data_IF_493993134122
#
_entry.id   IF_493993134122
#
_cell.length_a   1.000
_cell.length_b   1.000
_cell.length_c   1.000
_cell.angle_alpha   90.00
_cell.angle_beta   90.00
_cell.angle_gamma   90.00
#
_symmetry.space_group_name_H-M   'P 1'
#
loop_
_entity.id
_entity.type
_entity.pdbx_description
1 polymer ?
#
# COMPACT_ATOMS: atom_id res chain seq x y z
N UNK A 1 -35.00 6.03 12.57
CA UNK A 1 -34.39 5.84 11.25
C UNK A 1 -33.29 5.32 11.21
N UNK A 2 -32.74 4.07 11.10
CA UNK A 2 -31.68 3.38 11.54
C UNK A 2 -30.52 3.96 10.43
N UNK A 3 -29.07 4.11 10.81
CA UNK A 3 -28.37 4.82 9.97
C UNK A 3 -26.98 3.86 10.77
N UNK A 4 -26.86 2.92 10.86
CA UNK A 4 -25.25 2.02 11.29
C UNK A 4 -24.63 2.54 10.36
N UNK A 5 -23.93 3.78 10.66
CA UNK A 5 -22.76 3.99 9.43
C UNK A 5 -21.79 2.74 9.94
N UNK A 6 -21.69 2.06 9.18
CA UNK A 6 -20.33 1.13 8.59
C UNK A 6 -19.10 1.76 8.72
N UNK A 7 -18.40 2.39 9.90
CA UNK A 7 -17.22 2.53 10.14
C UNK A 7 -16.54 2.07 8.51
N UNK A 8 -16.45 2.85 8.05
CA UNK A 8 -15.13 2.45 6.96
C UNK A 8 -14.02 2.49 7.04
N UNK A 9 -13.27 1.56 7.33
CA UNK A 9 -12.16 0.86 8.15
C UNK A 9 -10.96 1.59 7.02
N UNK A 10 -10.57 2.61 6.76
CA UNK A 10 -10.03 3.54 6.00
C UNK A 10 -8.55 3.71 6.63
N UNK A 11 -7.51 3.13 6.01
CA UNK A 11 -5.77 3.41 5.95
C UNK A 11 -5.39 4.35 5.16
N UNK A 12 -5.69 5.84 5.49
CA UNK A 12 -5.29 7.28 5.09
C UNK A 12 -5.46 7.60 3.60
N UNK A 13 -6.76 7.00 3.37
CA UNK A 13 -7.34 7.44 2.29
C UNK A 13 -7.78 6.24 1.60
N UNK A 14 -7.36 4.88 1.76
CA UNK A 14 -7.62 3.85 1.40
C UNK A 14 -8.37 2.79 2.12
N UNK A 15 -9.76 2.51 1.37
CA UNK A 15 -10.64 1.54 1.65
C UNK A 15 -9.64 0.04 2.53
N UNK A 16 -9.83 -0.36 3.70
CA UNK A 16 -9.41 -1.58 4.15
C UNK A 16 -9.86 -3.08 4.75
N UNK A 17 -9.44 -3.98 4.92
CA UNK A 17 -10.13 -4.88 5.18
C UNK A 17 -10.73 -5.11 6.83
N UNK A 18 -12.35 -5.15 6.93
CA UNK A 18 -12.84 -5.00 7.66
C UNK A 18 -13.03 -6.39 8.66
N UNK A 19 -13.05 -7.12 7.93
CA UNK A 19 -13.01 -8.27 8.48
C UNK A 19 -12.20 -9.67 8.80
N UNK A 20 -12.45 -10.40 10.52
CA UNK A 20 -11.21 -11.57 10.87
C UNK A 20 -10.57 -12.06 9.46
N UNK A 21 -11.44 -12.84 8.69
CA UNK A 21 -11.40 -14.00 7.84
C UNK A 21 -10.26 -12.92 6.72
N UNK A 22 -10.69 -12.11 6.52
CA UNK A 22 -10.19 -11.31 5.23
C UNK A 22 -8.57 -10.98 5.93
N UNK A 23 -8.56 -10.18 6.90
CA UNK A 23 -6.97 -10.08 7.38
C UNK A 23 -6.47 -11.47 7.71
N UNK A 24 -6.85 -13.00 7.84
CA UNK A 24 -5.87 -13.79 7.96
C UNK A 24 -5.75 -14.15 6.59
N UNK A 25 -6.72 -14.38 5.36
CA UNK A 25 -6.37 -14.42 4.13
C UNK A 25 -4.99 -13.26 3.36
N UNK A 26 -5.06 -12.07 3.92
CA UNK A 26 -4.09 -11.47 3.41
C UNK A 26 -3.03 -11.50 4.45
N UNK A 27 -2.80 -12.12 5.48
CA UNK A 27 -1.79 -12.78 6.00
C UNK A 27 -1.15 -13.60 5.53
N UNK A 28 -2.31 -14.64 5.22
CA UNK A 28 -1.68 -16.30 4.36
C UNK A 28 -1.07 -15.66 3.15
N UNK A 29 -1.50 -14.55 2.66
CA UNK A 29 -0.82 -14.16 0.88
C UNK A 29 0.57 -13.71 0.67
N UNK A 30 1.03 -13.15 2.01
CA UNK A 30 2.12 -12.41 2.08
C UNK A 30 1.90 -11.16 1.34
N UNK A 31 1.29 -10.31 1.38
CA UNK A 31 1.56 -9.27 0.39
C UNK A 31 2.01 -8.03 1.16
N UNK A 32 3.24 -7.24 0.84
CA UNK A 32 3.59 -6.06 0.63
C UNK A 32 3.58 -5.18 0.24
N UNK A 33 3.57 -3.90 0.22
CA UNK A 33 3.06 -2.70 -1.05
C UNK A 33 4.83 -1.95 -0.36
N UNK A 34 5.01 -0.95 -1.74
CA UNK A 34 5.53 -0.15 -1.34
C UNK A 34 4.49 0.97 -1.78
N UNK A 35 4.76 2.57 -1.20
CA UNK A 35 3.54 3.13 -1.29
C UNK A 35 4.38 4.44 -1.12
N UNK A 36 3.83 5.99 -1.67
CA UNK A 36 4.43 7.32 -1.52
C UNK A 36 2.80 7.98 -0.83
N UNK A 37 3.56 8.67 0.45
CA UNK A 37 2.72 8.95 1.20
C UNK A 37 3.57 10.19 1.90
N UNK A 38 2.58 11.31 2.23
CA UNK A 38 2.36 12.89 2.36
C UNK A 38 1.73 13.49 2.54
N UNK A 39 1.34 14.63 2.78
CA UNK A 39 0.49 15.96 2.79
C UNK A 39 -0.61 15.75 2.22
N UNK A 40 -2.06 16.28 2.42
CA UNK A 40 -3.35 16.29 1.29
C UNK A 40 -2.29 17.20 0.27
N UNK A 41 -1.82 18.12 0.33
CA UNK A 41 -1.27 19.18 -0.86
C UNK A 41 -0.62 18.23 -1.72
N UNK A 42 0.63 16.60 -1.16
CA UNK A 42 0.92 16.12 -2.41
C UNK A 42 2.80 16.49 -2.71
N UNK A 43 3.13 17.34 -1.58
CA UNK A 43 4.70 17.42 -1.65
C UNK A 43 4.77 17.90 0.06
N UNK A 44 6.25 17.49 0.76
CA UNK A 44 6.82 16.62 0.29
C UNK A 44 6.05 15.01 0.12
N UNK A 45 6.56 13.94 -0.62
CA UNK A 45 6.47 12.87 -0.38
C UNK A 45 7.35 12.09 0.39
N UNK A 46 7.49 10.69 1.05
CA UNK A 46 7.75 10.43 1.59
C UNK A 46 7.64 8.70 0.86
N UNK A 47 9.08 7.83 0.30
CA UNK A 47 8.50 6.64 -0.32
C UNK A 47 8.60 5.71 1.04
N UNK A 48 8.04 4.35 0.77
CA UNK A 48 8.29 3.61 1.75
C UNK A 48 7.59 2.28 1.26
N UNK A 49 7.92 1.14 1.98
CA UNK A 49 7.23 -0.18 2.31
C UNK A 49 7.25 -0.82 3.44
N UNK A 50 5.86 -1.69 3.42
CA UNK A 50 5.26 -2.29 4.29
C UNK A 50 4.99 -3.42 4.66
N UNK A 51 4.91 -4.32 5.11
CA UNK A 51 3.81 -5.49 4.77
C UNK A 51 2.81 -5.15 6.19
N UNK A 52 2.71 -4.52 7.08
CA UNK A 52 1.43 -4.04 7.77
C UNK A 52 1.29 -2.61 7.48
N UNK A 53 0.80 -2.02 6.22
CA UNK A 53 0.60 -0.62 5.91
C UNK A 53 -0.10 0.20 7.34
N UNK A 54 -0.99 -0.26 8.04
CA UNK A 54 -1.47 0.10 8.87
C UNK A 54 -1.15 0.77 9.57
N UNK A 55 -0.30 -0.25 10.73
CA UNK A 55 0.72 -0.16 11.64
C UNK A 55 1.84 1.06 11.24
N UNK A 56 1.94 0.65 9.97
CA UNK A 56 3.16 1.84 9.81
C UNK A 56 3.10 3.32 9.52
N UNK A 57 1.32 3.29 8.60
CA UNK A 57 0.79 4.50 8.82
C UNK A 57 0.52 5.07 9.96
N UNK A 58 0.14 4.58 10.67
CA UNK A 58 -0.65 4.60 12.55
C UNK A 58 1.18 5.51 12.88
N UNK A 59 2.35 4.66 12.34
CA UNK A 59 3.21 5.26 13.63
C UNK A 59 4.08 6.65 12.17
N UNK A 60 3.65 6.69 11.49
CA UNK A 60 3.97 7.74 10.44
C UNK A 60 3.14 9.12 11.03
N UNK A 61 2.09 8.89 10.99
CA UNK A 61 1.25 9.85 11.48
C UNK A 61 1.56 10.81 12.89
N UNK A 62 1.67 9.69 13.99
CA UNK A 62 2.64 10.39 14.96
C UNK A 62 3.20 11.33 15.16
N UNK A 63 4.48 11.15 14.16
CA UNK A 63 5.26 12.26 13.68
C UNK A 63 5.19 13.35 12.94
N UNK A 64 4.01 13.18 12.58
CA UNK A 64 3.62 14.33 11.45
C UNK A 64 2.68 15.02 12.12
N UNK A 65 2.56 16.29 12.13
CA UNK A 65 2.07 17.55 12.31
C UNK A 65 0.44 17.79 11.34
N UNK A 66 0.58 17.51 10.37
CA UNK A 66 -0.11 17.35 9.34
C UNK A 66 -1.08 15.73 8.96
N UNK A 67 -2.26 16.11 8.65
CA UNK A 67 -2.81 14.69 8.18
C UNK A 67 -1.85 14.14 6.84
N UNK A 68 -1.28 12.87 7.02
CA UNK A 68 -1.02 12.37 5.77
C UNK A 68 -1.53 11.46 5.32
N UNK A 69 -1.83 10.98 4.21
CA UNK A 69 -2.58 10.36 3.33
C UNK A 69 -1.58 10.09 1.67
N UNK A 70 -1.83 8.43 1.37
CA UNK A 70 -1.28 7.46 0.50
C UNK A 70 -1.67 8.47 -1.08
N UNK A 71 -0.92 8.72 -1.32
CA UNK A 71 -1.19 9.29 -2.81
C UNK A 71 -0.90 8.06 -4.03
N UNK A 72 -0.18 7.30 -3.80
CA UNK A 72 -0.07 5.91 -4.62
C UNK A 72 0.63 4.40 -3.94
N UNK A 73 -0.12 3.54 -4.44
CA UNK A 73 0.37 2.04 -3.93
C UNK A 73 0.62 1.04 -4.66
N UNK A 74 1.46 0.40 -4.57
CA UNK A 74 1.82 -1.14 -5.63
C UNK A 74 2.06 -2.00 -4.77
N UNK A 75 0.92 -3.29 -4.55
CA UNK A 75 1.79 -4.35 -3.78
C UNK A 75 2.27 -5.17 -4.76
N UNK A 76 3.19 -5.94 -3.76
CA UNK A 76 3.83 -7.24 -4.24
C UNK A 76 3.50 -8.65 -3.47
N UNK A 77 3.89 -9.56 -4.10
CA UNK A 77 3.76 -11.13 -3.19
C UNK A 77 5.37 -11.31 -2.73
N UNK A 78 5.50 -10.76 -1.15
CA UNK A 78 6.51 -11.06 -0.38
C UNK A 78 7.44 -10.18 -0.41
N UNK A 79 7.64 -9.85 1.14
CA UNK A 79 8.52 -8.16 1.58
C UNK A 79 9.76 -7.82 0.51
N UNK A 80 10.62 -9.22 0.26
CA UNK A 80 11.84 -9.26 -0.65
C UNK A 80 11.74 -8.08 -1.95
N UNK A 81 10.85 -8.80 -2.83
CA UNK A 81 10.23 -7.69 -3.59
C UNK A 81 9.79 -6.70 -3.40
N UNK A 82 9.12 -6.01 -2.15
CA UNK A 82 8.45 -4.94 -1.93
C UNK A 82 9.78 -3.99 -1.55
N UNK A 83 10.99 -5.00 -0.94
CA UNK A 83 12.25 -3.93 -0.43
C UNK A 83 12.95 -3.18 -1.74
N UNK A 84 13.16 -4.84 -2.53
CA UNK A 84 13.57 -4.41 -4.22
C UNK A 84 13.14 -3.42 -5.07
N UNK A 85 12.02 -3.53 -5.06
CA UNK A 85 11.05 -2.49 -5.67
C UNK A 85 11.68 -0.95 -4.92
N UNK A 86 11.08 -0.97 -3.54
CA UNK A 86 11.36 0.27 -2.91
C UNK A 86 12.83 1.12 -3.06
N UNK A 87 13.90 -0.18 -2.88
CA UNK A 87 15.17 0.24 -3.50
C UNK A 87 15.33 0.98 -4.45
N UNK A 88 14.90 0.21 -5.74
CA UNK A 88 15.03 0.94 -7.15
C UNK A 88 14.10 1.97 -7.26
N UNK A 89 13.28 2.09 -6.76
CA UNK A 89 12.70 3.47 -6.68
C UNK A 89 12.94 5.05 -6.11
N UNK A 90 13.77 4.72 -5.13
CA UNK A 90 14.44 5.40 -4.47
C UNK A 90 15.65 5.58 -4.83
N UNK A 91 16.28 4.51 -5.43
CA UNK A 91 18.05 4.74 -6.11
C UNK A 91 17.78 5.90 -7.34
N UNK A 92 16.10 5.81 -8.40
CA UNK A 92 15.96 6.44 -9.37
C UNK A 92 15.59 8.01 -9.04
N UNK A 93 15.11 7.99 -7.61
CA UNK A 93 14.57 9.50 -7.13
C UNK A 93 15.99 10.16 -6.48
N UNK A 94 16.97 9.12 -6.21
CA UNK A 94 18.11 9.79 -5.55
C UNK A 94 19.06 10.67 -7.28
N UNK A 95 19.06 9.39 -8.15
CA UNK A 95 19.35 9.96 -9.34
C UNK A 95 19.08 11.08 -10.08
N UNK A 96 17.93 11.55 -9.92
CA UNK A 96 16.95 12.98 -10.02
C UNK A 96 17.27 13.51 -8.86
N UNK A 97 18.25 13.79 -8.20
CA UNK A 97 18.34 14.34 -6.84
C UNK A 97 17.27 15.33 -6.24
N UNK A 98 16.32 14.37 -6.44
CA UNK A 98 15.15 14.60 -5.26
C UNK A 98 14.93 14.85 -4.08
N UNK A 99 16.09 13.91 -3.27
CA UNK A 99 15.62 13.39 -1.55
C UNK A 99 16.14 15.02 -0.98
N UNK A 100 15.34 14.87 0.09
CA UNK A 100 15.51 15.95 0.86
C UNK A 100 16.39 15.48 2.42
N UNK A 101 15.22 14.69 2.87
CA UNK A 101 16.01 13.73 3.80
C UNK A 101 15.60 12.38 4.56
N UNK A 102 16.72 11.48 4.23
CA UNK A 102 16.18 9.69 4.67
C UNK A 102 14.93 10.09 3.32
N UNK A 103 14.16 8.96 3.70
CA UNK A 103 13.09 8.55 2.61
C UNK A 103 11.70 9.53 2.10
N UNK A 104 12.14 11.13 2.33
CA UNK A 104 11.51 12.09 1.87
C UNK A 104 12.22 12.57 0.88
N UNK A 105 11.10 13.11 0.04
CA UNK A 105 11.29 13.43 -1.28
C UNK A 105 10.43 14.96 -1.90
N UNK A 106 11.27 15.76 -2.76
CA UNK A 106 10.64 16.78 -3.38
C UNK A 106 10.03 16.32 -4.67
N UNK A 107 8.63 15.90 -5.02
CA UNK A 107 8.41 15.09 -5.38
C UNK A 107 6.99 14.84 -5.45
N UNK A 108 6.10 15.35 -6.88
CA UNK A 108 4.08 15.15 -7.07
C UNK A 108 4.26 13.42 -6.76
N UNK A 109 2.54 13.47 -6.62
CA UNK A 109 2.09 12.14 -6.59
C UNK A 109 2.38 11.31 -7.65
N UNK A 110 2.19 12.02 -8.91
CA UNK A 110 2.05 11.43 -10.64
C UNK A 110 3.61 11.39 -10.35
N UNK A 111 4.53 12.10 -9.90
CA UNK A 111 6.20 11.53 -10.19
C UNK A 111 7.02 10.53 -9.06
N UNK A 112 5.76 10.45 -8.05
CA UNK A 112 6.01 9.01 -7.23
C UNK A 112 5.62 7.86 -7.59
N UNK A 113 4.31 7.66 -8.42
CA UNK A 113 3.75 6.65 -9.10
C UNK A 113 4.84 6.25 -10.23
N UNK A 114 5.28 7.68 -11.22
CA UNK A 114 6.39 7.04 -12.79
C UNK A 114 6.99 6.31 -11.70
N UNK A 115 8.11 6.90 -11.08
CA UNK A 115 9.20 6.46 -10.33
C UNK A 115 8.93 5.04 -9.42
N UNK A 116 7.99 4.60 -8.85
CA UNK A 116 7.66 3.37 -8.46
C UNK A 116 7.16 2.49 -9.70
N UNK A 117 6.44 2.50 -10.92
CA UNK A 117 6.10 2.05 -12.24
C UNK A 117 7.39 1.89 -12.45
N UNK A 118 8.08 2.68 -12.83
CA UNK A 118 9.86 2.30 -13.60
C UNK A 118 10.20 1.32 -13.18
N UNK A 119 10.26 1.76 -11.51
CA UNK A 119 11.64 0.40 -11.05
C UNK A 119 10.81 -1.16 -10.88
N UNK A 120 9.38 -1.08 -10.73
CA UNK A 120 8.63 -2.21 -11.05
C UNK A 120 9.57 -3.04 -13.01
N UNK A 121 9.38 -2.11 -13.85
CA UNK A 121 9.23 -2.55 -15.12
C UNK A 121 10.50 -2.89 -15.22
N UNK A 122 11.94 -2.21 -14.41
CA UNK A 122 13.18 -2.56 -14.56
C UNK A 122 13.65 -3.65 -13.63
N UNK A 123 12.73 -3.69 -12.46
CA UNK A 123 13.34 -4.98 -11.76
C UNK A 123 12.50 -6.59 -12.20
N UNK A 124 11.54 -5.83 -13.42
CA UNK A 124 10.74 -7.14 -14.05
C UNK A 124 9.59 -7.47 -12.68
N UNK A 125 9.15 -6.73 -11.55
CA UNK A 125 8.49 -7.51 -10.58
C UNK A 125 6.91 -6.91 -11.05
N UNK A 126 5.85 -7.93 -11.06
CA UNK A 126 4.98 -7.54 -11.44
C UNK A 126 3.74 -7.06 -9.42
N UNK A 127 3.86 -5.83 -9.75
CA UNK A 127 2.84 -5.11 -8.87
C UNK A 127 1.18 -5.26 -9.26
N UNK A 128 0.61 -5.23 -8.01
CA UNK A 128 -0.95 -5.00 -8.68
C UNK A 128 -1.75 -3.97 -7.43
N UNK A 129 -2.44 -3.05 -7.85
CA UNK A 129 -3.12 -2.33 -7.33
C UNK A 129 -3.98 -2.29 -5.92
N UNK A 130 -3.67 -1.31 -4.87
CA UNK A 130 -4.64 -1.75 -3.55
C UNK A 130 -5.92 -2.10 -4.04
N UNK A 131 -6.88 -1.88 -5.10
CA UNK A 131 -7.96 -2.48 -5.58
C UNK A 131 -7.72 -3.65 -5.71
N UNK A 132 -7.28 -4.35 -6.34
CA UNK A 132 -6.94 -5.98 -7.21
C UNK A 132 -6.59 -6.64 -5.61
N UNK A 133 -5.52 -6.21 -4.94
CA UNK A 133 -5.27 -6.69 -4.05
C UNK A 133 -6.52 -7.31 -3.24
N UNK A 134 -7.39 -5.80 -2.69
CA UNK A 134 -8.85 -6.38 -1.94
C UNK A 134 -9.63 -7.14 -2.63
N UNK A 135 -9.54 -7.21 -4.03
CA UNK A 135 -10.65 -8.20 -4.52
C UNK A 135 -9.54 -9.62 -4.31
N UNK A 136 -8.39 -9.68 -4.93
CA UNK A 136 -7.72 -11.40 -4.94
C UNK A 136 -8.55 -11.76 -3.18
N UNK A 137 -8.30 -10.92 -2.17
CA UNK A 137 -8.41 -11.36 -0.85
C UNK A 137 -10.11 -11.87 -0.69
N UNK A 138 -10.88 -11.16 -1.47
CA UNK A 138 -12.60 -11.05 -1.52
C UNK A 138 -13.11 -11.94 -2.05
N UNK A 139 -11.88 -12.66 -3.29
CA UNK A 139 -12.60 -14.00 -4.28
C UNK A 139 -11.75 -15.21 -3.11
N UNK A 140 -10.99 -15.16 -2.79
CA UNK A 140 -10.50 -16.53 -2.09
C UNK A 140 -11.41 -16.73 -0.88
N UNK A 141 -11.88 -15.90 0.15
CA UNK A 141 -12.98 -15.81 1.54
C UNK A 141 -14.40 -16.41 0.28
N UNK A 142 -14.84 -15.67 -0.91
CA UNK A 142 -15.50 -16.44 -1.37
C UNK A 142 -16.06 -17.73 -2.01
N UNK A 143 -14.58 -18.47 -2.46
CA UNK A 143 -14.22 -19.90 -2.85
C UNK A 143 -14.23 -20.49 -1.63
N UNK A 144 -13.31 -20.42 -0.48
CA UNK A 144 -13.66 -20.92 0.78
C UNK A 144 -14.96 -21.35 1.47
N UNK A 145 -15.59 -20.40 1.31
CA UNK A 145 -17.22 -20.29 1.71
C UNK A 145 -18.12 -21.33 0.94
N UNK A 146 -17.75 -20.95 -0.37
CA UNK A 146 -18.31 -22.45 -1.72
C UNK A 146 -18.11 -23.01 -1.43
N UNK A 147 -16.75 -23.68 -1.05
CA UNK A 147 -15.98 -25.08 -0.77
C UNK A 147 -16.42 -25.74 0.29
N UNK A 148 -16.96 -24.94 1.59
CA UNK A 148 -17.16 -25.43 3.10
C UNK A 148 -18.93 -25.67 2.60
N UNK A 149 -19.52 -25.00 1.70
CA UNK A 149 -21.06 -25.32 1.40
C UNK A 149 -21.42 -26.74 0.59
N UNK A 150 -20.76 -26.72 -0.29
CA UNK A 150 -20.31 -28.17 -1.44
C UNK A 150 -20.36 -29.19 -0.30
N UNK A 151 -19.82 -29.21 0.80
CA UNK A 151 -19.03 -30.13 1.52
C UNK A 151 -19.87 -30.80 2.64
N UNK A 152 -21.10 -29.67 2.69
CA UNK A 152 -22.24 -29.90 4.00
C UNK A 152 -23.17 -30.32 3.02
#
# INVERSE_FOLDING_TARGET
MIGFGMQKTDVFGLPWLSSKPERAIFDELQYACVYAVGPTGGRPLRIGWARQLKDRMQALQLGSWKELRIHHIAWVAGDMLAIRLFNEATATLDKAKRRLANDWFDITPEFAQQAIRLAADKSGIQTITHGEMLQKVRNIRKSRIEDVIKRA
#
